data_IF_177677312423
#
_entry.id   IF_177677312423
#
_cell.length_a   1.000
_cell.length_b   1.000
_cell.length_c   1.000
_cell.angle_alpha   90.00
_cell.angle_beta   90.00
_cell.angle_gamma   90.00
#
_symmetry.space_group_name_H-M   'P 1'
#
loop_
_entity.id
_entity.type
_entity.pdbx_description
1 polymer ?
#
# COMPACT_ATOMS: atom_id res chain seq x y z
N UNK A 1 14.42 -12.30 -10.90
CA UNK A 1 14.46 -11.72 -9.50
C UNK A 1 14.24 -9.79 -9.91
N UNK A 2 13.85 -9.06 -8.81
CA UNK A 2 13.18 -7.97 -9.15
C UNK A 2 12.43 -7.15 -7.70
N UNK A 3 11.87 -6.09 -8.22
CA UNK A 3 11.53 -4.76 -7.23
C UNK A 3 10.48 -4.07 -8.09
N UNK A 4 9.83 -3.51 -7.57
CA UNK A 4 8.62 -3.02 -7.81
C UNK A 4 8.02 -1.56 -7.10
N UNK A 5 7.11 -0.33 -7.14
CA UNK A 5 6.69 0.19 -7.08
C UNK A 5 4.89 0.26 -6.93
N UNK A 6 4.20 0.92 -6.64
CA UNK A 6 2.71 0.99 -7.00
C UNK A 6 2.37 2.55 -6.64
N UNK A 7 2.73 3.71 -7.73
CA UNK A 7 2.55 5.05 -7.30
C UNK A 7 1.26 5.45 -7.85
N UNK A 8 0.60 6.64 -7.73
CA UNK A 8 -0.77 6.65 -8.22
C UNK A 8 -0.67 9.09 -8.38
N UNK A 9 -0.98 8.88 -9.28
CA UNK A 9 -1.88 10.18 -9.92
C UNK A 9 -2.99 10.71 -9.78
N UNK A 10 -3.31 11.89 -9.34
CA UNK A 10 -4.62 12.87 -9.16
C UNK A 10 -4.58 13.52 -9.96
N UNK A 11 -5.90 13.69 -9.97
CA UNK A 11 -6.23 15.06 -10.97
C UNK A 11 -7.04 16.36 -10.16
N UNK A 12 -5.91 17.40 -10.02
CA UNK A 12 -6.10 18.68 -9.44
C UNK A 12 -6.32 19.51 -10.07
N UNK A 13 -7.19 20.40 -9.33
CA UNK A 13 -6.95 21.60 -9.97
C UNK A 13 -6.34 22.61 -10.57
N UNK A 14 -4.97 22.03 -10.09
CA UNK A 14 -4.03 22.47 -11.28
C UNK A 14 -2.85 21.76 -12.02
N UNK A 15 -3.58 20.69 -12.97
CA UNK A 15 -3.55 19.38 -13.43
C UNK A 15 -3.30 18.30 -12.73
N UNK A 16 -2.54 17.60 -13.45
CA UNK A 16 -2.16 16.37 -12.92
C UNK A 16 -0.67 16.34 -11.59
N UNK A 17 -1.41 15.61 -10.84
CA UNK A 17 -0.28 15.17 -9.43
C UNK A 17 0.30 14.28 -9.33
N UNK A 18 1.72 13.81 -9.07
CA UNK A 18 1.72 12.42 -8.16
C UNK A 18 1.97 12.43 -6.70
N UNK A 19 1.41 11.37 -5.98
CA UNK A 19 1.08 11.34 -4.70
C UNK A 19 2.48 10.75 -4.24
N UNK A 20 3.37 11.50 -3.51
CA UNK A 20 4.58 10.80 -2.70
C UNK A 20 5.57 10.51 -3.49
N UNK A 21 5.81 10.72 -4.81
CA UNK A 21 6.25 10.42 -6.05
C UNK A 21 7.81 10.17 -5.60
N UNK A 22 8.64 11.20 -4.63
CA UNK A 22 10.34 10.87 -4.29
C UNK A 22 10.36 9.44 -3.23
N UNK A 23 9.68 9.63 -2.26
CA UNK A 23 9.29 8.36 -1.14
C UNK A 23 9.31 7.25 -1.81
N UNK A 24 8.27 7.23 -2.78
CA UNK A 24 8.20 5.74 -3.68
C UNK A 24 9.75 5.73 -4.33
N UNK A 25 10.04 6.40 -4.82
CA UNK A 25 10.77 6.04 -5.49
C UNK A 25 11.78 5.73 -4.75
N UNK A 26 12.30 6.30 -3.71
CA UNK A 26 13.14 6.32 -2.78
C UNK A 26 13.69 4.63 -2.09
N UNK A 27 11.71 4.27 -1.58
CA UNK A 27 11.68 3.25 -1.09
C UNK A 27 12.13 1.90 -2.13
N UNK A 28 11.87 2.21 -3.73
CA UNK A 28 12.08 0.89 -4.77
C UNK A 28 13.68 1.07 -4.88
N UNK A 29 14.27 2.05 -4.71
CA UNK A 29 15.74 1.64 -4.69
C UNK A 29 16.64 1.20 -3.15
N UNK A 30 15.98 1.46 -2.34
CA UNK A 30 16.23 1.17 -0.97
C UNK A 30 16.05 -0.46 -1.19
N UNK A 31 14.43 -0.96 -1.63
CA UNK A 31 14.25 -2.32 -1.92
C UNK A 31 15.43 -3.70 -2.82
N UNK A 32 15.67 -2.30 -4.14
CA UNK A 32 16.38 -2.99 -4.80
C UNK A 32 17.74 -3.35 -4.17
N UNK A 33 18.37 -1.99 -3.42
CA UNK A 33 19.63 -2.38 -2.38
C UNK A 33 20.29 -4.01 -1.41
N UNK A 34 19.09 -3.99 -1.08
CA UNK A 34 18.65 -4.91 -0.08
C UNK A 34 18.58 -6.53 -0.72
N UNK A 35 18.44 -6.57 -1.96
CA UNK A 35 18.45 -7.70 -2.98
C UNK A 35 19.67 -7.70 -3.80
N UNK A 36 20.84 -6.59 -3.68
CA UNK A 36 21.60 -6.50 -4.73
C UNK A 36 21.27 -6.03 -5.65
N UNK A 37 20.80 -5.30 -6.30
CA UNK A 37 20.46 -4.65 -7.17
C UNK A 37 21.06 -3.24 -7.35
N UNK A 38 21.79 -3.13 -7.83
CA UNK A 38 21.99 -1.41 -8.05
C UNK A 38 21.33 -0.88 -9.71
N UNK A 39 20.67 -0.06 -9.59
CA UNK A 39 19.61 0.81 -10.56
C UNK A 39 20.81 1.67 -11.45
N UNK A 40 20.51 1.09 -12.03
CA UNK A 40 21.53 2.17 -13.32
C UNK A 40 21.19 3.34 -13.81
N UNK A 41 20.55 4.33 -13.23
CA UNK A 41 20.15 5.68 -12.99
C UNK A 41 19.93 6.22 -11.79
N UNK A 42 19.55 7.54 -11.74
CA UNK A 42 19.39 8.55 -10.25
C UNK A 42 17.85 8.63 -10.08
N UNK A 43 17.57 8.67 -9.03
CA UNK A 43 16.45 8.70 -8.75
C UNK A 43 15.62 9.64 -9.05
N UNK A 44 16.46 10.63 -9.55
CA UNK A 44 15.30 12.06 -10.05
C UNK A 44 15.32 11.76 -11.66
N UNK A 45 16.32 10.53 -12.21
CA UNK A 45 16.40 9.97 -13.56
C UNK A 45 14.60 9.34 -13.78
N UNK A 46 14.45 8.73 -12.42
CA UNK A 46 13.24 7.80 -12.19
C UNK A 46 12.08 8.56 -12.60
N UNK A 47 12.35 9.65 -11.81
CA UNK A 47 11.26 10.62 -11.16
C UNK A 47 10.50 11.19 -12.15
N UNK A 48 11.62 11.54 -13.36
CA UNK A 48 11.06 12.51 -14.14
C UNK A 48 10.86 11.56 -15.14
N UNK A 49 11.31 9.72 -15.38
CA UNK A 49 10.96 8.61 -16.04
C UNK A 49 9.19 8.56 -15.99
N UNK A 50 9.10 8.61 -14.95
CA UNK A 50 7.15 8.40 -14.07
C UNK A 50 6.92 9.58 -15.04
N UNK A 51 6.79 10.79 -14.16
CA UNK A 51 6.44 11.71 -15.20
C UNK A 51 6.22 12.16 -16.88
N UNK A 52 7.12 11.71 -16.99
CA UNK A 52 6.88 11.50 -18.82
C UNK A 52 6.03 10.52 -19.45
N UNK A 53 6.30 9.33 -18.28
CA UNK A 53 5.71 8.10 -18.72
C UNK A 53 3.92 8.71 -19.11
N UNK A 54 3.32 9.71 -17.83
CA UNK A 54 2.17 9.92 -17.54
C UNK A 54 1.66 10.61 -18.96
N UNK A 55 2.73 11.87 -18.83
CA UNK A 55 2.56 12.90 -20.33
C UNK A 55 2.47 12.17 -21.76
N UNK A 56 3.73 11.36 -21.71
CA UNK A 56 2.73 10.43 -23.26
C UNK A 56 2.19 9.44 -22.88
N UNK A 57 1.13 9.27 -22.47
CA UNK A 57 0.04 8.49 -22.54
C UNK A 57 -1.32 9.35 -21.93
N UNK A 58 -0.84 10.64 -21.96
CA UNK A 58 -2.08 11.67 -21.90
C UNK A 58 -2.88 11.36 -20.48
N UNK A 59 -2.45 10.91 -19.84
CA UNK A 59 -3.15 10.67 -18.31
C UNK A 59 -2.24 11.60 -16.97
N UNK A 60 -3.65 11.95 -16.54
CA UNK A 60 -4.01 13.43 -15.50
C UNK A 60 -3.52 12.49 -14.31
N UNK A 61 -4.27 11.45 -14.54
CA UNK A 61 -5.14 10.49 -12.88
C UNK A 61 -4.61 9.16 -13.71
N UNK A 62 -4.44 8.65 -12.43
CA UNK A 62 -3.95 6.94 -12.89
C UNK A 62 -2.57 6.24 -12.06
N UNK A 63 -2.25 5.31 -12.37
CA UNK A 63 -1.42 4.12 -11.70
C UNK A 63 -0.13 3.85 -12.80
N UNK A 64 0.59 4.32 -11.71
CA UNK A 64 2.18 4.04 -12.16
C UNK A 64 2.91 2.91 -11.74
N UNK A 65 3.39 1.64 -12.33
CA UNK A 65 4.40 1.22 -11.87
C UNK A 65 5.76 0.78 -12.65
N UNK A 66 6.87 1.86 -11.79
CA UNK A 66 7.92 1.09 -11.75
C UNK A 66 8.44 -0.07 -11.27
N UNK A 67 9.21 -0.82 -12.17
CA UNK A 67 9.59 -2.32 -11.94
C UNK A 67 10.83 -2.42 -12.29
N UNK A 68 12.15 -2.98 -11.22
CA UNK A 68 13.13 -2.91 -11.68
C UNK A 68 13.82 -4.65 -11.35
N UNK A 69 14.33 -5.17 -12.78
CA UNK A 69 14.36 -6.19 -12.80
C UNK A 69 15.65 -6.99 -13.40
N UNK A 70 16.12 -8.28 -12.98
CA UNK A 70 17.24 -8.43 -13.74
C UNK A 70 16.71 -9.30 -15.19
N UNK A 71 17.63 -8.76 -16.06
CA UNK A 71 18.00 -9.87 -17.24
C UNK A 71 17.64 -11.36 -16.99
N UNK A 72 17.74 -11.56 -18.41
CA UNK A 72 18.11 -13.07 -18.82
C UNK A 72 19.26 -13.56 -19.73
N UNK A 73 20.18 -13.03 -19.57
CA UNK A 73 21.58 -13.39 -20.30
C UNK A 73 22.20 -14.83 -19.55
N UNK A 74 21.66 -14.90 -18.59
CA UNK A 74 22.28 -16.29 -17.85
C UNK A 74 21.53 -16.92 -16.85
N UNK A 75 21.00 -17.94 -16.44
CA UNK A 75 20.64 -18.87 -15.98
C UNK A 75 21.42 -19.21 -14.46
N UNK A 76 20.55 -19.76 -13.81
CA UNK A 76 20.69 -20.51 -12.37
C UNK A 76 21.14 -19.03 -11.03
N UNK A 77 21.11 -19.89 -10.10
CA UNK A 77 21.58 -19.26 -8.72
C UNK A 77 22.57 -18.32 -8.37
N UNK A 78 23.76 -18.45 -9.22
CA UNK A 78 25.23 -17.99 -9.09
C UNK A 78 25.39 -16.56 -10.36
N UNK A 79 24.16 -16.70 -10.95
CA UNK A 79 24.54 -15.60 -12.26
C UNK A 79 24.17 -14.03 -12.16
N UNK A 80 23.69 -13.63 -11.10
CA UNK A 80 22.82 -12.77 -10.47
C UNK A 80 24.18 -11.41 -11.16
N UNK A 81 25.05 -11.07 -10.89
CA UNK A 81 26.29 -10.54 -10.92
C UNK A 81 26.52 -10.52 -12.61
N UNK A 82 26.17 -11.24 -13.62
CA UNK A 82 26.25 -11.07 -15.10
C UNK A 82 24.76 -10.54 -15.66
N UNK A 83 24.16 -10.47 -14.73
CA UNK A 83 22.81 -9.69 -15.69
C UNK A 83 22.24 -8.45 -15.60
N UNK A 84 21.87 -8.25 -17.01
CA UNK A 84 21.60 -6.60 -16.89
C UNK A 84 20.78 -5.74 -16.02
N UNK A 85 20.77 -5.26 -15.24
CA UNK A 85 19.67 -4.35 -14.52
C UNK A 85 18.72 -3.47 -15.32
N UNK A 86 17.31 -3.59 -15.31
CA UNK A 86 16.46 -3.37 -16.59
C UNK A 86 15.60 -1.99 -15.29
N UNK A 87 15.27 -1.32 -16.02
CA UNK A 87 14.02 -0.08 -15.19
C UNK A 87 13.31 -0.28 -16.21
N UNK A 88 11.60 -0.50 -16.03
CA UNK A 88 10.31 -0.33 -16.75
C UNK A 88 9.44 0.45 -16.24
N UNK A 89 8.42 0.96 -16.85
CA UNK A 89 7.85 2.58 -16.16
C UNK A 89 6.30 2.36 -16.99
N UNK A 90 5.50 1.52 -16.41
CA UNK A 90 4.51 1.35 -16.52
C UNK A 90 3.20 2.17 -16.00
N UNK A 91 2.39 3.17 -17.18
CA UNK A 91 1.69 3.41 -16.53
C UNK A 91 -0.11 3.17 -17.18
N UNK A 92 -1.03 3.76 -17.11
CA UNK A 92 -2.97 3.41 -16.97
C UNK A 92 -3.54 4.23 -16.51
N UNK A 93 -4.81 4.34 -17.05
CA UNK A 93 -6.08 4.51 -16.22
C UNK A 93 -6.15 3.53 -15.29
N UNK A 94 -6.68 4.04 -13.89
CA UNK A 94 -6.76 3.26 -12.87
C UNK A 94 -7.93 3.73 -11.49
N UNK A 95 -9.59 3.82 -12.41
CA UNK A 95 -10.29 4.66 -11.38
C UNK A 95 -10.48 4.27 -9.66
N UNK A 96 -10.23 2.64 -9.59
CA UNK A 96 -10.33 2.07 -8.09
C UNK A 96 -10.20 0.41 -8.66
N UNK A 97 -9.01 0.27 -7.39
CA UNK A 97 -8.87 -0.76 -7.55
C UNK A 97 -9.95 -2.33 -7.15
N UNK A 98 -10.42 -1.35 -5.95
CA UNK A 98 -11.83 -2.10 -5.67
C UNK A 98 -13.28 -1.31 -5.83
N UNK A 99 -14.46 -2.26 -5.65
CA UNK A 99 -15.85 -1.15 -6.62
C UNK A 99 -15.68 0.32 -5.50
N UNK A 100 -16.12 0.98 -6.54
CA UNK A 100 -16.57 2.41 -5.80
C UNK A 100 -17.70 1.97 -4.51
N UNK A 101 -18.13 1.38 -3.95
CA UNK A 101 -18.95 1.33 -3.18
C UNK A 101 -18.51 0.64 -2.14
N UNK A 102 -17.41 -0.23 -2.47
CA UNK A 102 -16.13 -0.96 -1.12
C UNK A 102 -16.26 0.06 -0.60
N UNK A 103 -15.54 1.64 -1.04
CA UNK A 103 -15.08 2.88 -0.30
C UNK A 103 -16.34 3.66 0.38
N UNK A 104 -17.12 2.77 0.13
CA UNK A 104 -18.52 3.86 1.09
C UNK A 104 -19.15 2.56 2.01
N UNK A 105 -19.05 1.69 1.89
CA UNK A 105 -19.75 0.21 2.54
C UNK A 105 -19.13 -0.82 3.32
N UNK A 106 -17.43 -0.30 2.79
CA UNK A 106 -16.68 -1.11 3.17
C UNK A 106 -16.82 -2.57 3.13
N UNK A 107 -16.10 -3.36 3.38
CA UNK A 107 -15.61 -4.84 2.56
C UNK A 107 -15.57 -5.52 3.94
N UNK A 108 -15.61 -6.95 3.10
CA UNK A 108 -15.24 -8.22 4.41
C UNK A 108 -14.38 -8.78 3.79
N UNK A 109 -13.38 -9.15 4.93
CA UNK A 109 -12.07 -9.62 4.81
C UNK A 109 -12.32 -11.21 5.86
N UNK A 110 -11.20 -11.84 5.08
CA UNK A 110 -11.06 -13.16 6.50
C UNK A 110 -9.54 -13.64 6.47
N UNK A 111 -9.37 -14.16 7.63
CA UNK A 111 -8.17 -14.62 8.11
C UNK A 111 -7.69 -15.27 6.98
N UNK A 112 -6.50 -15.42 6.58
CA UNK A 112 -5.73 -15.87 5.59
C UNK A 112 -5.23 -17.17 6.72
N UNK A 113 -5.20 -18.55 5.34
CA UNK A 113 -4.27 -19.89 5.89
C UNK A 113 -2.82 -19.30 5.48
N UNK A 114 -2.54 -18.36 4.86
CA UNK A 114 -0.75 -18.22 4.66
C UNK A 114 -0.61 -16.94 5.85
N UNK A 115 0.58 -17.15 6.15
CA UNK A 115 1.59 -16.64 6.86
C UNK A 115 2.54 -15.55 5.94
N UNK A 116 2.63 -14.43 6.54
CA UNK A 116 3.75 -13.18 6.10
C UNK A 116 4.96 -13.94 6.36
N UNK A 117 6.01 -13.73 5.73
CA UNK A 117 7.52 -13.91 5.60
C UNK A 117 8.18 -13.60 6.88
N UNK A 118 8.59 -14.88 7.75
CA UNK A 118 9.09 -13.99 9.22
C UNK A 118 10.66 -13.42 9.08
N UNK A 119 11.21 -13.37 7.77
CA UNK A 119 12.35 -12.34 7.35
C UNK A 119 11.97 -11.27 7.10
N UNK A 120 12.38 -9.85 7.93
CA UNK A 120 12.49 -8.61 7.05
C UNK A 120 12.49 -8.34 5.92
N UNK A 121 13.20 -8.96 5.01
CA UNK A 121 14.26 -8.57 4.12
C UNK A 121 12.96 -8.80 3.16
N UNK A 122 11.84 -10.14 3.34
CA UNK A 122 11.06 -10.51 2.32
C UNK A 122 9.38 -9.73 2.38
N UNK A 123 9.13 -9.19 3.88
CA UNK A 123 7.56 -8.79 4.34
C UNK A 123 7.98 -7.32 4.39
N UNK A 124 9.27 -6.38 4.59
CA UNK A 124 9.23 -5.02 4.75
C UNK A 124 9.33 -4.45 3.45
N UNK A 125 9.63 -5.15 2.22
CA UNK A 125 10.37 -4.70 0.65
C UNK A 125 8.81 -5.26 -0.06
N UNK A 126 9.47 -4.85 -1.32
CA UNK A 126 8.11 -4.93 -2.63
C UNK A 126 9.20 -5.26 -3.75
N UNK A 127 9.30 -6.81 -3.09
CA UNK A 127 10.43 -7.77 -4.14
C UNK A 127 9.41 -8.34 -4.78
N UNK A 128 9.35 -8.74 -6.05
CA UNK A 128 8.20 -9.15 -6.97
C UNK A 128 7.86 -10.50 -6.54
N UNK A 129 9.18 -11.70 -6.14
CA UNK A 129 8.76 -12.82 -5.87
C UNK A 129 8.19 -13.16 -4.72
N UNK A 130 8.27 -12.32 -4.16
CA UNK A 130 7.43 -12.55 -1.86
C UNK A 130 5.79 -12.18 -2.40
N UNK A 131 4.64 -11.62 -3.74
CA UNK A 131 4.03 -11.72 -4.14
C UNK A 131 2.94 -12.70 -4.49
N UNK A 132 3.86 -13.81 -4.82
CA UNK A 132 3.12 -15.37 -4.87
C UNK A 132 2.35 -15.50 -3.07
N UNK A 133 2.99 -15.14 -2.18
CA UNK A 133 2.22 -15.42 -1.16
C UNK A 133 0.94 -14.42 -0.96
N UNK A 134 1.03 -13.20 -1.13
CA UNK A 134 -0.09 -11.81 -1.56
C UNK A 134 -1.09 -12.05 -2.42
N UNK A 135 -1.19 -12.97 -3.76
CA UNK A 135 -1.76 -13.89 -4.28
C UNK A 135 -2.40 -14.96 -3.99
N UNK A 136 -1.66 -15.95 -3.68
CA UNK A 136 -2.77 -17.04 -2.72
C UNK A 136 -3.45 -16.26 -1.58
N UNK A 137 -3.21 -15.32 -0.98
CA UNK A 137 -3.87 -15.17 0.26
C UNK A 137 -5.23 -14.68 -0.39
N UNK A 138 -5.60 -13.76 -1.20
CA UNK A 138 -6.25 -13.32 -1.84
C UNK A 138 -7.13 -14.31 -2.62
N UNK A 139 -6.57 -14.94 -3.39
CA UNK A 139 -7.49 -15.80 -4.33
C UNK A 139 -8.41 -16.57 -3.13
N UNK A 140 -7.65 -17.29 -1.75
CA UNK A 140 -7.87 -17.86 -0.53
C UNK A 140 -9.33 -16.99 0.10
N UNK A 141 -9.34 -16.00 0.09
CA UNK A 141 -10.79 -14.86 0.49
C UNK A 141 -11.63 -14.92 -0.65
N UNK A 142 -11.16 -14.58 -1.72
CA UNK A 142 -11.84 -14.59 -3.02
C UNK A 142 -12.83 -15.97 -2.89
N UNK A 143 -12.35 -17.41 -3.01
CA UNK A 143 -12.69 -18.13 -3.16
C UNK A 143 -14.08 -18.50 -1.70
N UNK A 144 -13.66 -17.86 -0.86
CA UNK A 144 -14.39 -17.62 0.19
C UNK A 144 -15.47 -16.58 0.48
N UNK A 145 -15.57 -15.91 -0.48
CA UNK A 145 -16.74 -14.86 -1.14
C UNK A 145 -16.12 -13.27 0.25
N UNK A 146 -14.94 -13.11 0.06
CA UNK A 146 -14.67 -11.93 0.64
C UNK A 146 -13.42 -11.35 -0.13
N UNK A 147 -13.46 -9.86 0.19
CA UNK A 147 -12.77 -9.08 -0.91
C UNK A 147 -11.49 -9.20 -0.68
N UNK A 148 -10.71 -9.42 0.50
CA UNK A 148 -9.43 -8.89 0.75
C UNK A 148 -9.21 -10.54 1.89
N UNK A 149 -7.69 -10.23 2.39
CA UNK A 149 -7.00 -11.31 3.43
C UNK A 149 -6.33 -10.78 4.45
N UNK A 150 -6.40 -11.57 5.70
CA UNK A 150 -5.86 -10.92 6.89
C UNK A 150 -4.55 -11.78 6.71
N UNK A 151 -3.31 -11.21 6.66
CA UNK A 151 -2.05 -12.07 7.16
C UNK A 151 -1.68 -12.00 8.13
N UNK A 152 -1.24 -12.98 8.98
CA UNK A 152 -0.92 -13.13 10.38
C UNK A 152 0.67 -13.37 10.04
N UNK A 153 1.54 -12.73 11.12
CA UNK A 153 3.29 -12.40 11.20
C UNK A 153 3.48 -14.89 12.25
N UNK A 154 4.53 -14.84 11.93
CA UNK A 154 4.75 -16.20 13.14
C UNK A 154 4.38 -16.42 14.40
N UNK A 155 3.89 -14.76 15.01
CA UNK A 155 3.93 -14.96 16.37
C UNK A 155 2.51 -14.95 16.70
N UNK A 156 1.67 -15.31 15.62
CA UNK A 156 0.07 -14.73 15.40
C UNK A 156 -0.35 -13.56 15.56
N UNK A 157 0.28 -12.59 15.69
CA UNK A 157 0.09 -11.10 15.87
C UNK A 157 -0.25 -10.31 14.10
N UNK A 158 -1.28 -9.63 14.30
CA UNK A 158 -1.69 -9.15 12.74
C UNK A 158 -0.69 -8.66 12.21
N UNK A 159 -0.38 -8.35 11.18
CA UNK A 159 0.58 -8.15 10.33
C UNK A 159 0.02 -7.16 9.19
N UNK A 160 -0.66 -7.79 8.27
CA UNK A 160 -0.96 -6.50 7.27
C UNK A 160 -2.08 -7.19 6.41
N UNK A 161 -2.85 -6.92 4.93
CA UNK A 161 -3.32 -7.44 4.33
C UNK A 161 -2.49 -8.13 3.54
N UNK A 162 -3.39 -8.01 2.18
CA UNK A 162 -2.55 -9.36 1.20
C UNK A 162 -1.96 -7.72 0.36
N UNK A 163 -1.71 -6.65 0.56
CA UNK A 163 -0.90 -5.51 -0.62
C UNK A 163 -1.36 -4.33 0.71
N UNK A 164 -2.01 -4.53 1.48
CA UNK A 164 -2.69 -3.08 1.92
C UNK A 164 -2.29 -3.61 3.91
N UNK A 165 -1.61 -1.88 4.27
CA UNK A 165 -1.96 -2.30 6.54
C UNK A 165 -2.42 -2.02 6.53
N UNK A 166 -3.02 -2.67 7.68
CA UNK A 166 -4.01 -2.36 8.52
C UNK A 166 -4.25 -1.61 9.32
N UNK A 167 -5.65 -0.87 9.77
CA UNK A 167 -5.79 -0.19 10.73
C UNK A 167 -6.84 -0.50 11.67
N UNK A 168 -7.15 -0.38 12.96
CA UNK A 168 -8.06 -0.21 13.97
C UNK A 168 -8.60 1.02 14.64
N UNK A 169 -9.54 1.17 14.76
CA UNK A 169 -9.82 1.98 16.22
C UNK A 169 -10.69 1.56 17.32
N UNK A 170 -10.11 1.47 18.87
CA UNK A 170 -10.83 0.92 19.67
C UNK A 170 -10.35 2.51 20.54
N UNK A 171 -12.26 2.33 21.20
CA UNK A 171 -12.26 3.73 22.39
C UNK A 171 -11.33 5.20 22.04
N UNK A 172 -11.80 5.35 20.71
CA UNK A 172 -11.16 7.17 20.02
C UNK A 172 -9.50 7.11 19.46
N UNK A 173 -8.83 5.77 19.92
CA UNK A 173 -7.64 5.74 19.95
C UNK A 173 -7.71 4.73 17.93
N UNK A 174 -6.46 5.00 17.65
CA UNK A 174 -6.07 5.06 16.33
C UNK A 174 -4.92 3.92 16.63
N UNK A 175 -5.01 2.90 16.02
CA UNK A 175 -4.20 1.48 16.07
C UNK A 175 -3.55 0.62 14.72
N UNK A 176 -2.46 0.32 15.05
CA UNK A 176 -2.05 -0.35 13.52
C UNK A 176 -0.57 -1.27 14.08
N UNK A 177 -0.32 -2.51 13.52
CA UNK A 177 0.83 -2.92 13.85
C UNK A 177 1.93 -2.49 13.20
N UNK A 178 2.82 -2.89 14.15
CA UNK A 178 4.69 -2.61 13.78
C UNK A 178 5.06 -2.77 12.57
N UNK A 179 6.17 -2.47 11.98
CA UNK A 179 6.28 -2.21 11.16
C UNK A 179 7.65 -4.00 10.78
N UNK A 180 7.63 -4.60 11.95
CA UNK A 180 8.83 -5.19 12.11
C UNK A 180 8.60 -6.77 10.93
N UNK A 181 7.01 -7.25 10.44
CA UNK A 181 6.82 -7.81 9.96
C UNK A 181 5.81 -7.34 8.86
N UNK A 182 5.76 -6.21 8.39
CA UNK A 182 4.55 -5.29 7.32
C UNK A 182 5.61 -4.47 6.63
N UNK A 183 5.20 -3.98 5.49
CA UNK A 183 5.81 -2.90 4.65
C UNK A 183 5.30 -1.88 5.22
N UNK A 184 6.34 -1.16 5.38
CA UNK A 184 6.04 0.53 6.20
C UNK A 184 5.19 1.35 5.25
N UNK A 185 4.40 1.22 4.57
CA UNK A 185 3.04 1.61 3.55
C UNK A 185 3.80 2.90 3.73
N UNK A 186 3.30 3.69 2.54
CA UNK A 186 3.03 5.28 2.49
C UNK A 186 2.17 6.01 2.73
N UNK A 187 1.10 5.14 2.27
CA UNK A 187 -0.49 5.60 2.71
C UNK A 187 -0.65 5.40 4.26
N UNK A 188 0.13 4.47 4.55
CA UNK A 188 0.23 4.21 6.06
C UNK A 188 0.70 5.93 6.76
N UNK A 189 1.90 5.65 6.53
CA UNK A 189 2.85 6.94 7.29
C UNK A 189 1.72 8.12 6.87
N UNK A 190 1.05 8.18 6.05
CA UNK A 190 -0.07 9.60 5.58
C UNK A 190 -0.72 9.52 6.63
N UNK A 191 -1.48 8.06 6.63
CA UNK A 191 -2.80 8.09 7.53
C UNK A 191 -2.50 8.64 9.27
N UNK A 192 -1.27 7.76 9.87
CA UNK A 192 -0.68 8.36 11.13
C UNK A 192 -0.28 9.81 10.92
N UNK A 193 -0.08 10.62 9.59
CA UNK A 193 0.58 12.25 10.04
C UNK A 193 -0.48 12.44 10.08
N UNK A 194 -2.22 12.50 9.20
CA UNK A 194 -3.25 12.92 9.08
C UNK A 194 -3.59 12.80 10.68
N UNK A 195 -3.83 11.66 11.12
CA UNK A 195 -4.13 11.38 12.20
C UNK A 195 -3.42 12.09 13.41
N UNK A 196 -2.88 12.23 13.72
CA UNK A 196 -1.93 12.83 14.61
C UNK A 196 -2.16 14.94 14.36
N UNK A 197 -2.29 15.52 13.30
CA UNK A 197 -2.69 16.28 13.14
C UNK A 197 -4.13 17.03 12.90
N UNK A 198 -5.30 15.42 13.18
CA UNK A 198 -6.27 15.77 14.04
C UNK A 198 -6.55 15.63 15.25
N UNK A 199 -5.47 15.59 15.74
CA UNK A 199 -5.29 15.14 17.11
C UNK A 199 -5.95 13.61 18.16
N UNK A 200 -5.80 13.08 16.84
CA UNK A 200 -6.15 11.41 17.12
C UNK A 200 -4.68 10.60 17.68
N UNK A 201 -5.33 9.79 19.09
CA UNK A 201 -3.77 9.23 19.88
C UNK A 201 -3.83 7.89 18.62
N UNK A 202 -2.41 7.81 18.19
CA UNK A 202 -1.74 6.81 17.64
C UNK A 202 -0.86 6.05 17.69
N UNK A 203 -0.98 4.69 18.46
CA UNK A 203 -0.85 3.61 18.42
C UNK A 203 0.32 2.56 17.57
N UNK A 204 1.37 2.86 17.81
CA UNK A 204 1.96 1.27 16.82
C UNK A 204 2.38 0.37 17.74
N UNK A 205 1.51 -1.29 17.91
CA UNK A 205 2.00 -2.15 18.74
C UNK A 205 1.38 -3.23 17.81
N UNK A 206 1.72 -4.54 18.00
CA UNK A 206 1.10 -5.82 18.10
C UNK A 206 0.05 -6.01 17.90
N UNK A 207 -1.05 -6.34 17.29
CA UNK A 207 -2.23 -6.55 17.38
C UNK A 207 -2.88 -8.00 17.18
N UNK A 208 -3.76 -8.38 18.29
CA UNK A 208 -4.14 -9.32 18.08
C UNK A 208 -5.35 -10.06 17.16
N UNK A 209 -5.82 -10.67 16.90
CA UNK A 209 -7.00 -11.46 15.91
C UNK A 209 -8.26 -10.67 16.61
N UNK A 210 -8.61 -11.10 18.11
CA UNK A 210 -9.04 -10.37 19.07
C UNK A 210 -9.21 -9.28 19.28
N UNK A 211 -8.13 -8.39 18.93
CA UNK A 211 -8.48 -6.97 18.87
C UNK A 211 -8.89 -6.31 17.80
N UNK A 212 -8.65 -6.80 16.60
CA UNK A 212 -9.38 -6.47 15.51
C UNK A 212 -11.13 -7.02 15.82
N UNK A 213 -11.71 -8.16 15.71
CA UNK A 213 -12.89 -8.59 16.22
C UNK A 213 -13.08 -7.36 17.21
N UNK A 214 -13.04 -7.18 18.20
CA UNK A 214 -13.29 -6.46 19.30
C UNK A 214 -13.10 -4.53 18.66
N UNK A 215 -13.01 -4.64 17.90
CA UNK A 215 -12.69 -3.10 17.02
C UNK A 215 -13.90 -2.17 17.05
N UNK A 216 -13.70 -1.24 17.40
CA UNK A 216 -15.23 -0.28 16.60
C UNK A 216 -15.26 -0.03 15.66
N UNK A 217 -13.63 0.46 15.04
CA UNK A 217 -13.95 1.03 13.42
C UNK A 217 -12.29 -0.45 13.02
N UNK A 218 -12.63 -0.62 11.66
CA UNK A 218 -11.28 -1.29 10.80
C UNK A 218 -11.12 -0.34 9.50
N UNK A 219 -10.29 -0.61 8.84
CA UNK A 219 -10.01 -0.34 7.67
C UNK A 219 -8.51 -0.31 6.97
N UNK A 220 -8.62 -1.08 5.51
CA UNK A 220 -7.08 -1.18 5.12
C UNK A 220 -6.38 0.51 4.35
N UNK A 221 -5.19 0.20 4.17
CA UNK A 221 -4.61 1.18 3.66
C UNK A 221 -3.55 1.19 2.50
N UNK A 222 -3.67 2.01 1.61
CA UNK A 222 -2.70 1.22 0.31
C UNK A 222 -2.24 2.43 -0.47
N UNK A 223 -1.64 2.40 -1.50
CA UNK A 223 -2.01 3.15 -2.95
C UNK A 223 -3.00 2.95 -3.73
N UNK A 224 -3.42 1.77 -3.91
CA UNK A 224 -4.45 1.05 -4.35
C UNK A 224 -5.56 1.58 -4.23
N UNK A 225 -6.11 0.96 -2.54
CA UNK A 225 -7.24 1.01 -2.29
C UNK A 225 -7.40 2.14 -1.00
N UNK A 226 -6.29 3.17 -1.57
CA UNK A 226 -6.33 4.30 -0.36
C UNK A 226 -6.98 4.20 1.45
N UNK A 227 -7.73 4.48 1.84
CA UNK A 227 -8.69 4.40 2.87
C UNK A 227 -9.83 3.55 2.33
N UNK A 228 -9.49 2.00 2.65
CA UNK A 228 -11.23 1.18 2.71
C UNK A 228 -11.24 0.52 3.84
N UNK A 229 -12.89 1.06 4.19
CA UNK A 229 -13.03 0.45 5.82
C UNK A 229 -13.50 -1.22 5.52
N UNK A 230 -13.57 -1.52 6.82
CA UNK A 230 -13.67 -3.25 6.98
C UNK A 230 -14.65 -3.44 7.87
N UNK A 231 -15.75 -4.27 7.20
CA UNK A 231 -16.96 -3.90 8.25
C UNK A 231 -17.13 -5.54 8.68
N UNK A 232 -16.99 -6.22 8.11
CA UNK A 232 -17.06 -7.88 8.41
C UNK A 232 -15.72 -8.18 8.35
N UNK A 233 -15.23 -8.98 9.34
CA UNK A 233 -14.05 -10.39 9.51
C UNK A 233 -14.18 -11.55 9.55
N UNK A 234 -14.22 -12.60 9.40
CA UNK A 234 -14.55 -13.96 8.95
C UNK A 234 -16.21 -14.04 9.39
N UNK A 235 -16.91 -13.27 8.80
CA UNK A 235 -18.72 -13.14 8.67
C UNK A 235 -18.78 -12.52 10.41
N UNK A 236 -17.96 -11.87 10.57
CA UNK A 236 -17.95 -10.99 12.28
C UNK A 236 -18.14 -9.58 11.47
N UNK A 237 -18.66 -8.88 12.29
CA UNK A 237 -19.19 -7.61 11.83
C UNK A 237 -18.33 -6.71 12.81
N UNK A 238 -17.73 -6.10 12.55
CA UNK A 238 -16.99 -4.83 13.17
C UNK A 238 -17.69 -3.83 13.66
N UNK A 239 -17.24 -3.50 14.94
CA UNK A 239 -18.58 -2.51 15.40
C UNK A 239 -20.02 -2.13 15.38
N UNK A 240 -20.26 -1.35 14.24
CA UNK A 240 -21.20 -1.50 13.94
C UNK A 240 -22.20 -2.52 12.32
N UNK A 241 -20.91 -2.68 12.27
CA UNK A 241 -21.05 -3.41 10.38
C UNK A 241 -21.08 -2.07 9.35
N UNK A 242 -20.68 -1.04 9.51
CA UNK A 242 -20.86 0.17 8.80
C UNK A 242 -19.62 1.10 9.05
N UNK A 243 -19.16 1.70 7.82
CA UNK A 243 -17.81 2.94 8.22
C UNK A 243 -18.01 3.54 9.38
N UNK A 244 -17.26 3.75 10.41
CA UNK A 244 -16.88 4.33 11.45
C UNK A 244 -16.81 5.88 11.12
N UNK A 245 -16.81 6.87 12.08
CA UNK A 245 -17.11 8.11 12.29
C UNK A 245 -15.09 8.72 11.66
N UNK A 246 -14.76 7.82 12.66
CA UNK A 246 -12.79 8.69 12.61
C UNK A 246 -12.42 7.75 11.28
N UNK A 247 -12.92 6.36 10.67
CA UNK A 247 -12.43 6.13 9.23
C UNK A 247 -13.00 7.02 8.24
N UNK A 248 -13.94 7.53 8.18
CA UNK A 248 -14.60 8.65 7.60
C UNK A 248 -14.39 9.88 6.84
N UNK A 249 -13.43 10.13 8.16
CA UNK A 249 -13.00 11.65 8.50
C UNK A 249 -11.49 11.03 7.88
N UNK A 250 -11.24 10.38 7.94
CA UNK A 250 -9.53 9.84 7.62
C UNK A 250 -9.51 9.84 5.89
N UNK A 251 -10.74 9.22 5.52
CA UNK A 251 -10.93 9.25 4.10
C UNK A 251 -10.82 10.72 3.34
N UNK A 252 -12.16 11.44 4.18
CA UNK A 252 -12.28 12.87 3.89
C UNK A 252 -10.93 13.87 3.44
N UNK A 253 -10.49 13.70 4.98
CA UNK A 253 -9.04 14.36 4.50
C UNK A 253 -8.13 13.66 3.61
N UNK A 254 -7.72 12.68 3.25
CA UNK A 254 -6.61 11.67 2.72
C UNK A 254 -7.32 12.36 0.97
N UNK A 255 -8.31 12.27 0.62
CA UNK A 255 -9.19 12.87 -0.27
C UNK A 255 -8.83 14.13 -1.02
N UNK A 256 -9.02 15.07 -0.08
CA UNK A 256 -8.74 16.82 -0.36
C UNK A 256 -7.30 16.89 -0.14
N UNK A 257 -6.25 15.87 0.66
CA UNK A 257 -4.93 15.72 0.34
C UNK A 257 -4.45 15.46 -1.16
N UNK A 258 -4.74 14.14 -1.28
CA UNK A 258 -4.23 13.88 -2.69
C UNK A 258 -5.32 14.51 -3.66
N UNK A 259 -6.31 15.26 -4.11
CA UNK A 259 -6.50 15.71 -5.09
C UNK A 259 -6.41 17.72 -4.52
N UNK A 260 -5.23 17.86 -3.89
CA UNK A 260 -4.80 19.15 -3.44
C UNK A 260 -5.49 19.83 -3.31
N UNK A 261 -6.59 19.71 -2.71
CA UNK A 261 -7.39 20.71 -1.88
C UNK A 261 -6.98 21.50 -0.34
N UNK A 262 -6.31 20.54 -0.03
CA UNK A 262 -5.90 20.70 1.57
C UNK A 262 -3.93 21.05 1.19
N UNK A 263 -3.82 22.82 1.00
CA UNK A 263 -2.73 23.75 0.55
C UNK A 263 -1.71 23.10 1.91
N UNK A 264 -1.92 22.22 3.16
CA UNK A 264 -0.58 22.48 3.60
C UNK A 264 0.14 21.15 3.77
N UNK A 265 -0.33 20.12 2.67
CA UNK A 265 0.10 18.95 2.20
C UNK A 265 0.71 19.27 0.46
N UNK A 266 0.54 20.29 0.01
CA UNK A 266 1.33 20.46 -0.92
C UNK A 266 2.94 20.11 -1.65
N UNK A 267 3.44 19.74 -0.23
CA UNK A 267 4.58 19.30 -0.60
C UNK A 267 4.77 17.52 -0.44
N UNK A 268 3.20 17.15 -0.52
CA UNK A 268 2.81 15.65 -0.85
C UNK A 268 3.10 15.56 -2.30
N UNK A 269 2.58 16.55 -3.11
CA UNK A 269 2.23 16.42 -4.13
C UNK A 269 3.32 16.96 -5.87
N UNK A 270 3.48 15.78 -6.38
CA UNK A 270 4.61 16.52 -7.63
C UNK A 270 3.96 16.58 -9.00
N UNK A 271 3.87 17.62 -9.26
CA UNK A 271 3.51 18.25 -10.59
C UNK A 271 3.84 17.31 -11.86
N UNK A 272 3.16 16.98 -12.82
CA UNK A 272 3.04 15.91 -13.92
C UNK A 272 3.50 17.36 -14.86
#
# INVERSE_FOLDING_TARGET
>A
MGVFEGVRAYETDEGGAIFRLEDHTKRLFDAASKINISIPCSIDEVNQAQKEAMLKNNLHEGYIRPIVFLGSESMGLRSHDSLSVNVAIACWEWPSYMDPEAKRNGISVVKSPFQQYDNPLYSNNKIIGTYVNSIMAVNDAISKGAEEAILLDKNGFISEGSGENLFIVKNSKLMTPTTDYCLNGITRQSVITIAKNLQLTVEEKNLTFDDLLSADEAFYSGTAVEITPITTVDGVKIGSGLIGSITEQLQSNYSDIVYGRDKSYSHWLTSI
#
